data_IF_847328705871
#
_entry.id   IF_847328705871
#
_cell.length_a   1.000
_cell.length_b   1.000
_cell.length_c   1.000
_cell.angle_alpha   90.00
_cell.angle_beta   90.00
_cell.angle_gamma   90.00
#
_symmetry.space_group_name_H-M   'P 1'
#
loop_
_entity.id
_entity.type
_entity.pdbx_description
1 polymer ?
#
# COMPACT_ATOMS: atom_id res chain seq x y z
N UNK A 1 73.95 -20.49 -14.27
CA UNK A 1 72.62 -21.12 -13.86
C UNK A 1 71.77 -20.48 -13.95
N UNK A 2 71.14 -20.59 -14.81
CA UNK A 2 69.34 -20.05 -14.99
C UNK A 2 68.55 -20.60 -15.45
N UNK A 3 67.74 -21.76 -14.46
CA UNK A 3 66.41 -21.66 -14.51
C UNK A 3 65.65 -22.75 -15.66
N UNK A 4 66.26 -24.08 -15.79
CA UNK A 4 65.14 -25.23 -16.52
C UNK A 4 63.80 -24.79 -16.01
N UNK A 5 63.11 -24.20 -15.57
CA UNK A 5 61.53 -23.93 -15.36
C UNK A 5 60.14 -24.02 -16.21
N UNK A 6 60.09 -25.32 -15.47
CA UNK A 6 58.64 -26.07 -16.16
C UNK A 6 58.07 -26.00 -17.73
N UNK A 7 58.69 -26.79 -18.21
CA UNK A 7 58.13 -27.53 -19.42
C UNK A 7 57.24 -28.39 -19.38
N UNK A 8 55.69 -28.28 -19.31
CA UNK A 8 55.00 -29.09 -18.86
C UNK A 8 55.05 -30.11 -20.37
N UNK A 9 55.43 -31.34 -20.30
CA UNK A 9 55.31 -32.36 -21.96
C UNK A 9 53.97 -31.81 -22.73
N UNK A 10 53.75 -31.45 -23.88
CA UNK A 10 52.77 -31.62 -24.70
C UNK A 10 52.28 -30.11 -25.00
N UNK A 11 52.71 -29.10 -24.03
CA UNK A 11 52.35 -27.71 -24.07
C UNK A 11 53.27 -26.79 -25.66
N UNK A 12 52.51 -26.21 -26.80
CA UNK A 12 52.88 -25.42 -27.39
C UNK A 12 53.78 -24.51 -26.96
N UNK A 13 55.13 -24.50 -27.34
CA UNK A 13 55.99 -23.18 -26.98
C UNK A 13 55.23 -21.83 -27.49
N UNK A 14 55.28 -21.11 -26.45
CA UNK A 14 54.88 -19.52 -26.19
C UNK A 14 55.13 -18.68 -28.03
N UNK A 15 53.93 -18.01 -27.99
CA UNK A 15 54.03 -16.97 -29.54
C UNK A 15 55.41 -16.03 -29.16
N UNK A 16 55.89 -16.22 -30.68
CA UNK A 16 57.18 -15.20 -30.75
C UNK A 16 56.80 -13.71 -30.84
N UNK A 17 55.66 -13.56 -31.89
CA UNK A 17 55.21 -12.78 -32.01
C UNK A 17 54.22 -11.96 -31.04
N UNK A 18 54.32 -10.75 -30.72
CA UNK A 18 53.84 -10.04 -29.64
C UNK A 18 51.79 -10.31 -29.98
N UNK A 19 51.66 -10.08 -31.46
CA UNK A 19 50.23 -10.18 -31.74
C UNK A 19 49.55 -11.17 -31.28
N UNK A 20 50.24 -12.43 -31.31
CA UNK A 20 49.92 -13.70 -31.40
C UNK A 20 49.92 -13.78 -29.83
N UNK A 21 50.92 -13.64 -28.98
CA UNK A 21 50.89 -13.72 -27.43
C UNK A 21 50.04 -13.11 -27.20
N UNK A 22 49.25 -11.71 -27.34
CA UNK A 22 48.56 -11.27 -26.75
C UNK A 22 46.90 -11.79 -26.97
N UNK A 23 46.70 -12.32 -27.69
CA UNK A 23 45.59 -13.49 -28.55
C UNK A 23 45.60 -14.58 -27.46
N UNK A 24 46.62 -15.39 -27.14
CA UNK A 24 46.80 -16.02 -26.66
C UNK A 24 46.49 -15.93 -25.02
N UNK A 25 47.11 -14.40 -24.28
CA UNK A 25 47.01 -14.27 -22.96
C UNK A 25 45.28 -13.79 -23.17
N UNK A 26 44.84 -13.52 -24.08
CA UNK A 26 43.30 -12.67 -24.05
C UNK A 26 42.60 -13.98 -23.99
N UNK A 27 42.89 -15.15 -23.87
CA UNK A 27 41.85 -16.04 -24.43
C UNK A 27 41.76 -16.48 -22.43
N UNK A 28 40.33 -15.65 -22.57
CA UNK A 28 39.78 -16.12 -20.72
C UNK A 28 38.17 -16.72 -21.15
N UNK A 29 37.96 -17.67 -20.54
CA UNK A 29 36.90 -18.44 -20.23
C UNK A 29 36.51 -18.42 -18.94
N UNK A 30 35.39 -17.92 -18.78
CA UNK A 30 34.74 -17.60 -16.99
C UNK A 30 33.59 -19.04 -17.32
N UNK A 31 33.54 -19.63 -16.02
CA UNK A 31 32.43 -20.53 -15.36
C UNK A 31 32.18 -20.51 -15.01
N UNK A 32 31.50 -18.99 -14.94
CA UNK A 32 30.56 -18.31 -14.41
C UNK A 32 29.49 -19.04 -14.33
N UNK A 33 28.14 -19.53 -13.71
CA UNK A 33 26.62 -20.08 -13.50
C UNK A 33 26.17 -18.52 -14.11
N UNK A 34 26.22 -18.54 -15.10
CA UNK A 34 25.04 -18.07 -16.44
C UNK A 34 24.24 -18.75 -17.09
N UNK A 35 23.23 -18.22 -17.04
CA UNK A 35 22.08 -18.78 -18.11
C UNK A 35 22.52 -18.88 -18.95
N UNK A 36 22.52 -19.81 -19.94
CA UNK A 36 23.03 -19.91 -21.42
C UNK A 36 21.73 -19.00 -22.19
N UNK A 37 22.61 -18.03 -22.72
CA UNK A 37 21.95 -17.56 -24.04
C UNK A 37 20.86 -18.34 -24.80
N UNK A 38 19.62 -17.54 -24.48
CA UNK A 38 18.15 -18.79 -25.25
C UNK A 38 18.45 -18.02 -26.57
N UNK A 39 18.44 -18.86 -27.69
CA UNK A 39 18.15 -18.77 -28.96
C UNK A 39 16.77 -18.48 -29.60
N UNK A 40 16.36 -17.41 -29.94
CA UNK A 40 15.28 -17.59 -30.53
C UNK A 40 15.15 -17.38 -32.10
N UNK A 41 14.85 -18.28 -32.62
CA UNK A 41 14.65 -18.97 -34.40
C UNK A 41 13.85 -17.81 -34.82
N UNK A 42 13.05 -17.41 -34.50
CA UNK A 42 12.01 -16.19 -34.68
C UNK A 42 12.56 -14.91 -35.28
N UNK A 43 13.40 -14.73 -34.31
CA UNK A 43 14.69 -13.44 -35.08
C UNK A 43 15.33 -13.77 -35.81
N UNK A 44 15.76 -14.85 -36.09
CA UNK A 44 16.76 -15.36 -36.85
C UNK A 44 16.41 -14.52 -38.32
N UNK A 45 17.22 -13.82 -38.80
CA UNK A 45 17.10 -13.13 -40.21
C UNK A 45 17.38 -14.22 -41.43
N UNK A 46 17.80 -15.63 -40.94
CA UNK A 46 18.27 -16.77 -42.18
C UNK A 46 16.93 -17.50 -42.02
N UNK A 47 16.32 -17.27 -40.76
CA UNK A 47 15.13 -17.99 -41.14
C UNK A 47 14.04 -17.71 -41.02
N UNK A 48 13.54 -16.15 -41.23
CA UNK A 48 12.31 -15.70 -42.36
C UNK A 48 11.79 -16.35 -42.81
N UNK A 49 12.83 -16.80 -44.16
CA UNK A 49 12.06 -17.83 -45.19
C UNK A 49 11.22 -18.84 -44.82
N UNK A 50 11.17 -19.49 -43.89
CA UNK A 50 10.39 -20.78 -43.53
C UNK A 50 9.00 -20.63 -43.23
N UNK A 51 8.88 -18.96 -42.29
CA UNK A 51 7.26 -18.57 -42.22
C UNK A 51 6.74 -17.08 -43.12
N UNK A 52 7.81 -17.23 -44.40
CA UNK A 52 7.15 -16.57 -45.42
C UNK A 52 6.18 -17.42 -46.44
N UNK A 53 5.99 -18.56 -46.33
CA UNK A 53 4.72 -19.20 -47.20
C UNK A 53 3.63 -19.15 -46.66
N UNK A 54 2.83 -18.66 -47.59
CA UNK A 54 1.35 -18.26 -47.06
C UNK A 54 0.19 -19.45 -46.26
N UNK A 55 0.74 -20.83 -46.45
CA UNK A 55 0.10 -21.54 -45.62
C UNK A 55 0.48 -21.76 -43.90
N UNK A 56 1.79 -21.48 -44.22
CA UNK A 56 2.68 -21.45 -42.72
C UNK A 56 2.38 -19.88 -41.95
N UNK A 57 2.22 -18.99 -42.60
CA UNK A 57 1.85 -17.89 -42.60
C UNK A 57 0.88 -17.56 -41.40
N UNK A 58 -0.67 -17.99 -42.10
CA UNK A 58 -1.70 -18.18 -42.21
C UNK A 58 -1.88 -18.42 -40.50
N UNK A 59 -1.30 -20.34 -40.48
CA UNK A 59 -0.98 -20.79 -39.19
C UNK A 59 -0.36 -19.86 -37.95
N UNK A 60 1.06 -19.68 -38.22
CA UNK A 60 1.73 -19.01 -37.75
C UNK A 60 0.69 -17.76 -36.99
N UNK A 61 0.12 -17.09 -37.90
CA UNK A 61 -0.70 -15.54 -37.37
C UNK A 61 -1.97 -16.00 -36.65
N UNK A 62 -2.64 -17.09 -36.73
CA UNK A 62 -4.02 -17.48 -35.58
C UNK A 62 -3.05 -18.31 -34.63
N UNK A 63 -1.69 -18.45 -34.27
CA UNK A 63 -1.42 -18.82 -33.05
C UNK A 63 -0.74 -17.34 -32.90
N UNK A 64 -0.76 -16.08 -32.94
CA UNK A 64 -0.21 -15.43 -32.44
C UNK A 64 1.13 -15.49 -32.77
N UNK A 65 2.17 -16.22 -32.78
CA UNK A 65 3.87 -15.68 -33.59
C UNK A 65 3.80 -14.81 -34.65
N UNK A 66 2.88 -14.40 -35.43
CA UNK A 66 3.08 -13.30 -36.24
C UNK A 66 2.32 -12.04 -36.17
N UNK A 67 2.46 -10.78 -36.45
CA UNK A 67 1.69 -10.09 -36.64
C UNK A 67 1.06 -9.60 -37.50
N UNK A 68 0.10 -9.23 -38.21
CA UNK A 68 -0.74 -9.06 -39.34
C UNK A 68 0.50 -8.88 -40.26
N UNK A 69 1.47 -7.68 -40.33
CA UNK A 69 2.11 -7.33 -40.97
C UNK A 69 3.48 -8.65 -41.35
N UNK A 70 2.97 -9.65 -40.86
CA UNK A 70 3.65 -10.68 -41.10
C UNK A 70 5.27 -10.87 -40.28
N UNK A 71 5.21 -9.78 -39.28
CA UNK A 71 6.57 -9.72 -38.43
C UNK A 71 6.30 -10.83 -37.68
N UNK A 72 7.52 -11.72 -36.53
CA UNK A 72 7.93 -12.33 -35.67
C UNK A 72 7.58 -11.50 -34.06
N UNK A 73 6.52 -12.22 -33.48
CA UNK A 73 6.64 -11.06 -32.29
C UNK A 73 6.81 -12.23 -31.05
N UNK A 74 7.41 -11.05 -30.20
CA UNK A 74 7.74 -11.59 -28.66
C UNK A 74 7.13 -12.37 -27.82
N UNK A 75 6.37 -13.30 -27.64
CA UNK A 75 5.71 -13.84 -26.79
C UNK A 75 6.03 -14.05 -25.60
N UNK A 76 7.37 -14.17 -24.91
CA UNK A 76 7.61 -13.78 -23.95
C UNK A 76 8.10 -12.72 -23.42
N UNK A 77 8.09 -11.55 -24.17
CA UNK A 77 7.63 -10.02 -23.90
C UNK A 77 6.54 -9.74 -23.38
N UNK A 78 5.48 -10.31 -24.25
CA UNK A 78 3.79 -9.88 -23.98
C UNK A 78 3.42 -10.55 -22.71
N UNK A 79 4.42 -12.06 -22.37
CA UNK A 79 3.62 -12.53 -21.56
C UNK A 79 4.18 -11.65 -20.01
N UNK A 80 5.01 -11.25 -20.19
CA UNK A 80 6.11 -10.38 -19.04
C UNK A 80 5.16 -8.85 -19.00
N UNK A 81 4.60 -8.46 -20.22
CA UNK A 81 3.89 -6.90 -19.60
C UNK A 81 2.48 -7.46 -19.68
N UNK A 82 2.02 -8.76 -19.90
CA UNK A 82 0.68 -8.73 -18.98
C UNK A 82 0.94 -9.35 -17.87
N UNK A 83 1.76 -9.92 -17.19
CA UNK A 83 1.77 -10.46 -15.70
C UNK A 83 2.19 -9.22 -14.95
N UNK A 84 2.90 -8.03 -15.11
CA UNK A 84 3.01 -6.43 -14.74
C UNK A 84 1.28 -5.86 -14.18
N UNK A 85 0.70 -5.70 -15.82
CA UNK A 85 -0.23 -5.71 -15.98
C UNK A 85 -1.08 -6.12 -14.79
N UNK A 86 -1.36 -7.45 -15.29
CA UNK A 86 -2.33 -8.45 -13.65
C UNK A 86 -2.17 -8.03 -12.27
N UNK A 87 -0.49 -8.11 -12.18
CA UNK A 87 -0.25 -7.59 -10.66
C UNK A 87 -0.57 -5.82 -10.31
N UNK A 88 -0.31 -4.80 -11.44
CA UNK A 88 -1.05 -3.58 -10.73
C UNK A 88 -2.45 -3.53 -10.74
N UNK A 89 -3.45 -4.43 -11.56
CA UNK A 89 -4.53 -4.44 -11.22
C UNK A 89 -5.19 -5.04 -10.06
N UNK A 90 -4.63 -6.08 -9.62
CA UNK A 90 -4.77 -6.64 -8.13
C UNK A 90 -4.52 -5.88 -6.86
N UNK A 91 -3.42 -5.06 -7.31
CA UNK A 91 -2.60 -4.25 -5.83
C UNK A 91 -3.85 -3.03 -6.14
N UNK A 92 -4.15 -2.09 -7.14
CA UNK A 92 -5.20 -1.29 -7.46
C UNK A 92 -6.97 -2.12 -7.11
N UNK A 93 -7.34 -2.82 -6.51
CA UNK A 93 -8.09 -3.08 -6.59
C UNK A 93 -8.17 -3.54 -5.03
N UNK A 94 -6.88 -3.63 -4.56
CA UNK A 94 -6.47 -4.12 -2.74
C UNK A 94 -6.93 -2.88 -2.10
N UNK A 95 -5.90 -1.59 -2.92
CA UNK A 95 -6.04 -0.21 -2.30
C UNK A 95 -7.44 0.44 -2.22
N UNK A 96 -8.34 -0.16 -3.67
CA UNK A 96 -9.72 0.19 -3.67
C UNK A 96 -10.53 0.22 -2.27
N UNK A 97 -10.66 -1.79 -2.12
CA UNK A 97 -10.95 -2.36 -1.25
C UNK A 97 -10.73 -1.59 0.11
N UNK A 98 -9.51 -1.62 0.46
CA UNK A 98 -8.72 -0.46 2.04
C UNK A 98 -9.85 0.80 2.01
N UNK A 99 -9.86 1.22 0.80
CA UNK A 99 -10.34 2.78 1.15
C UNK A 99 -11.43 2.51 1.03
N UNK A 100 -12.72 1.83 0.66
CA UNK A 100 -13.75 1.68 0.86
C UNK A 100 -13.92 1.27 2.49
N UNK A 101 -13.31 0.56 2.96
CA UNK A 101 -13.48 0.03 4.31
C UNK A 101 -12.97 1.22 5.35
N UNK A 102 -12.01 2.29 5.06
CA UNK A 102 -11.86 3.43 5.58
C UNK A 102 -12.79 4.41 5.57
N UNK A 103 -13.23 4.90 4.45
CA UNK A 103 -14.45 5.37 4.79
C UNK A 103 -15.63 5.05 5.37
N UNK A 104 -15.90 3.79 5.05
CA UNK A 104 -17.22 3.15 6.31
C UNK A 104 -16.82 3.34 7.75
N UNK A 105 -15.41 3.02 7.87
CA UNK A 105 -14.93 3.11 9.82
C UNK A 105 -14.96 4.72 9.73
N UNK A 106 -14.53 5.49 9.17
CA UNK A 106 -14.54 7.24 9.64
C UNK A 106 -16.15 7.47 9.64
N UNK A 107 -17.05 7.06 9.05
CA UNK A 107 -18.59 7.18 8.79
C UNK A 107 -18.78 6.61 10.24
N UNK A 108 -18.35 5.48 10.42
CA UNK A 108 -19.00 4.76 11.76
C UNK A 108 -18.42 5.48 13.48
N UNK A 109 -17.25 6.00 13.20
CA UNK A 109 -16.41 6.64 14.44
C UNK A 109 -17.14 8.43 14.28
N UNK A 110 -17.49 8.87 13.25
CA UNK A 110 -17.92 10.02 13.13
C UNK A 110 -19.44 10.40 14.21
N UNK A 111 -20.28 8.96 13.27
CA UNK A 111 -21.74 8.36 14.20
C UNK A 111 -21.51 8.30 15.44
N UNK A 112 -20.45 7.34 15.97
CA UNK A 112 -20.06 7.56 17.61
C UNK A 112 -19.85 8.43 17.98
N UNK A 113 -18.98 9.31 17.73
CA UNK A 113 -18.53 10.31 18.11
C UNK A 113 -19.78 12.02 18.42
N UNK A 114 -20.86 11.76 17.42
CA UNK A 114 -21.72 12.43 17.53
C UNK A 114 -22.86 12.04 18.71
N UNK A 115 -22.78 11.17 18.67
CA UNK A 115 -23.67 10.24 19.49
C UNK A 115 -23.38 10.83 21.49
N UNK A 116 -21.60 10.31 21.07
CA UNK A 116 -20.98 10.77 22.54
C UNK A 116 -21.28 12.04 23.07
N UNK A 117 -21.27 13.20 22.18
CA UNK A 117 -21.57 14.57 22.12
C UNK A 117 -22.55 14.74 22.53
N UNK A 118 -23.88 13.96 22.13
CA UNK A 118 -25.02 14.35 22.37
C UNK A 118 -25.69 14.18 23.73
N UNK A 119 -24.94 12.78 24.03
CA UNK A 119 -24.89 11.96 25.16
C UNK A 119 -24.57 13.10 26.86
N UNK A 120 -23.30 13.72 26.19
CA UNK A 120 -22.33 14.41 26.74
C UNK A 120 -23.08 16.08 26.84
N UNK A 121 -23.83 16.41 26.40
CA UNK A 121 -24.66 17.53 26.23
C UNK A 121 -25.77 17.25 27.26
N UNK A 122 -26.58 16.74 27.13
CA UNK A 122 -28.25 16.07 27.74
C UNK A 122 -27.42 15.90 29.21
N UNK A 123 -26.37 15.57 29.37
CA UNK A 123 -26.40 15.65 31.14
C UNK A 123 -25.49 16.77 31.65
N UNK A 124 -25.17 17.59 30.98
CA UNK A 124 -24.88 19.08 31.27
C UNK A 124 -26.00 19.89 31.12
N UNK A 125 -27.39 19.56 30.13
CA UNK A 125 -28.29 20.08 30.68
C UNK A 125 -29.12 19.74 31.76
N UNK A 126 -29.36 18.54 31.60
CA UNK A 126 -29.69 18.17 33.37
C UNK A 126 -29.46 18.25 34.84
N UNK A 127 -27.77 18.33 34.59
CA UNK A 127 -27.28 19.23 35.69
C UNK A 127 -27.23 20.56 35.60
N UNK A 128 -27.84 21.09 34.66
CA UNK A 128 -28.31 22.58 35.07
C UNK A 128 -29.38 22.86 35.38
N UNK A 129 -30.97 22.22 34.51
CA UNK A 129 -31.34 22.60 35.26
C UNK A 129 -31.72 21.92 37.00
N UNK A 130 -31.06 21.09 37.27
CA UNK A 130 -31.10 20.60 38.77
C UNK A 130 -30.41 22.01 39.52
N UNK A 131 -29.53 22.31 39.04
CA UNK A 131 -29.03 23.58 39.66
C UNK A 131 -29.57 25.16 39.66
N UNK A 132 -30.42 25.19 38.33
CA UNK A 132 -31.63 26.41 38.43
C UNK A 132 -33.07 25.80 38.99
N UNK A 133 -33.09 24.98 39.69
CA UNK A 133 -34.49 24.05 40.33
C UNK A 133 -34.19 24.57 41.80
N UNK A 134 -32.70 24.01 42.20
CA UNK A 134 -32.33 24.47 43.49
C UNK A 134 -32.22 26.46 43.52
N UNK A 135 -31.68 26.73 42.39
CA UNK A 135 -32.16 28.08 42.95
C UNK A 135 -33.03 29.01 43.33
N UNK A 136 -34.23 28.35 42.11
CA UNK A 136 -35.45 28.91 42.28
C UNK A 136 -36.20 28.79 43.33
N UNK A 137 -35.90 27.37 44.10
CA UNK A 137 -36.23 26.53 45.55
C UNK A 137 -35.82 27.73 46.51
N UNK A 138 -34.16 27.98 46.82
CA UNK A 138 -33.68 28.89 47.39
C UNK A 138 -34.56 30.64 47.41
N UNK A 139 -34.79 31.18 46.03
CA UNK A 139 -35.69 32.02 46.02
C UNK A 139 -36.98 32.12 46.93
N UNK A 140 -37.61 31.17 46.18
CA UNK A 140 -39.11 30.87 47.07
C UNK A 140 -38.77 30.90 48.54
N UNK A 141 -38.04 30.16 48.96
CA UNK A 141 -38.05 29.96 50.90
C UNK A 141 -37.59 30.91 50.92
N UNK A 142 -36.11 31.87 50.71
CA UNK A 142 -35.71 33.24 51.08
C UNK A 142 -36.90 34.44 50.64
N UNK A 143 -38.49 34.46 50.11
CA UNK A 143 -38.80 35.59 49.49
C UNK A 143 -40.35 34.68 50.75
N UNK A 144 -40.51 33.44 51.12
CA UNK A 144 -41.45 32.97 51.74
C UNK A 144 -40.87 33.76 53.25
N UNK A 145 -39.36 33.49 53.57
CA UNK A 145 -39.09 34.05 55.15
C UNK A 145 -39.25 35.54 55.31
N UNK A 146 -39.26 35.55 54.08
CA UNK A 146 -39.38 37.94 54.20
C UNK A 146 -40.42 38.32 54.40
N UNK A 147 -41.42 37.52 53.39
CA UNK A 147 -42.95 37.48 54.21
C UNK A 147 -43.46 36.81 55.40
N UNK A 148 -42.77 35.91 56.23
CA UNK A 148 -43.33 35.28 57.00
C UNK A 148 -42.89 36.03 58.57
N UNK A 149 -41.41 37.04 57.84
CA UNK A 149 -41.19 37.79 59.39
C UNK A 149 -42.04 39.43 59.62
N UNK A 150 -42.93 39.58 58.87
CA UNK A 150 -44.04 40.54 59.30
C UNK A 150 -45.26 39.79 60.11
N UNK A 151 -45.21 40.36 61.47
CA UNK A 151 -46.15 40.10 62.58
C UNK A 151 -45.88 38.94 63.25
N UNK A 152 -45.19 38.75 64.72
CA UNK A 152 -45.72 38.25 66.01
C UNK A 152 -46.09 39.64 66.92
N UNK A 153 -47.14 39.63 67.29
CA UNK A 153 -47.14 40.82 68.44
C UNK A 153 -46.79 40.48 69.68
N UNK A 154 -46.03 41.06 70.16
CA UNK A 154 -45.71 40.98 71.46
C UNK A 154 -46.40 41.61 72.30
N UNK A 155 -47.45 40.53 73.33
CA UNK A 155 -48.36 40.86 74.41
C UNK A 155 -48.04 39.93 75.21
N UNK A 156 -48.42 39.96 76.65
CA UNK A 156 -47.75 40.72 77.13
C UNK A 156 -47.78 39.76 78.97
N UNK A 157 -46.47 39.68 79.40
CA UNK A 157 -46.26 39.34 80.68
C UNK A 157 -46.92 39.81 81.92
N UNK A 158 -48.41 39.49 82.25
CA UNK A 158 -48.76 39.64 83.60
C UNK A 158 -48.82 39.04 84.50
N UNK A 159 -48.09 38.97 85.54
CA UNK A 159 -48.18 38.01 86.67
C UNK A 159 -48.71 38.88 88.20
N UNK A 160 -49.77 37.91 88.81
CA UNK A 160 -49.78 38.93 90.00
C UNK A 160 -48.92 37.35 91.16
N UNK A 161 -49.02 38.08 92.22
CA UNK A 161 -48.23 37.48 92.86
C UNK A 161 -49.57 37.22 93.99
N UNK A 162 -49.78 36.24 95.19
CA UNK A 162 -50.61 35.42 96.32
C UNK A 162 -50.79 34.37 96.39
#
# INVERSE_FOLDING_TARGET
>A
MAQEAGMIPGLREPAKRKGLRARELDFHSSSRTVQLPQYKPMFDVHLQHLWVNPRIRQTMQSAGFLDDDGKPVDVDAHRRKLFVIEQELAQADMVERYRARDKERKREEMIILAKRQEVHQQRIDAVQAVREGRRRRREVTADGMARSTSSLPAIGNDSPVS
#
